data_IF_661967700585
#
_entry.id   IF_661967700585
#
_cell.length_a   1.000
_cell.length_b   1.000
_cell.length_c   1.000
_cell.angle_alpha   90.00
_cell.angle_beta   90.00
_cell.angle_gamma   90.00
#
_symmetry.space_group_name_H-M   'P 1'
#
loop_
_entity.id
_entity.type
_entity.pdbx_description
1 polymer ?
#
# COMPACT_ATOMS: atom_id res chain seq x y z
N UNK A 1 -15.74 3.67 19.25
CA UNK A 1 -14.76 3.82 18.56
C UNK A 1 -14.47 2.59 17.83
N UNK A 2 -13.97 2.11 16.77
CA UNK A 2 -13.25 1.14 16.24
C UNK A 2 -11.76 1.57 15.98
N UNK A 3 -10.83 0.64 16.42
CA UNK A 3 -9.37 0.86 16.06
C UNK A 3 -8.65 0.31 14.94
N UNK A 4 -8.08 0.61 14.21
CA UNK A 4 -7.45 0.41 13.00
C UNK A 4 -6.85 -1.12 13.38
N UNK A 5 -6.95 -2.24 11.84
CA UNK A 5 -6.68 -3.19 11.70
C UNK A 5 -5.18 -3.32 11.76
N UNK A 6 -4.12 -3.73 12.42
CA UNK A 6 -2.58 -3.65 11.70
C UNK A 6 -2.78 -4.71 10.59
N UNK A 7 -2.38 -4.89 9.57
CA UNK A 7 -2.24 -5.91 8.07
C UNK A 7 -0.67 -6.13 8.43
N UNK A 8 -0.76 -7.22 7.38
CA UNK A 8 0.92 -7.69 8.00
C UNK A 8 1.48 -7.07 6.42
N UNK A 9 2.61 -6.87 6.41
CA UNK A 9 3.48 -6.37 4.58
C UNK A 9 4.71 -7.63 5.04
N UNK A 10 5.03 -7.46 3.56
CA UNK A 10 6.05 -8.67 3.04
C UNK A 10 6.97 -6.90 2.86
N UNK A 11 8.02 -7.30 3.11
CA UNK A 11 8.81 -5.80 2.63
C UNK A 11 10.20 -6.72 1.74
N UNK A 12 10.69 -6.52 0.47
CA UNK A 12 11.80 -7.17 -0.30
C UNK A 12 12.14 -6.21 -1.27
N UNK A 13 13.56 -6.45 -1.51
CA UNK A 13 14.05 -5.85 -2.82
C UNK A 13 15.00 -6.59 -3.79
N UNK A 14 15.20 -6.00 -5.41
CA UNK A 14 16.51 -5.90 -5.85
C UNK A 14 17.13 -4.86 -5.60
N UNK A 15 18.04 -4.48 -6.71
CA UNK A 15 19.33 -4.03 -6.91
C UNK A 15 19.03 -2.34 -7.02
N UNK A 16 18.01 -2.68 -7.49
CA UNK A 16 17.23 -1.04 -7.94
C UNK A 16 16.13 -0.51 -7.28
N UNK A 17 15.37 -1.40 -6.66
CA UNK A 17 14.10 -1.23 -5.88
C UNK A 17 13.49 -1.93 -4.60
N UNK A 18 12.66 -1.27 -3.73
CA UNK A 18 12.15 -1.98 -3.16
C UNK A 18 10.93 -1.98 -2.75
N UNK A 19 10.15 -3.31 -2.75
CA UNK A 19 8.87 -3.45 -2.74
C UNK A 19 8.17 -3.60 -1.77
N UNK A 20 7.23 -3.20 -1.59
CA UNK A 20 5.61 -3.68 -0.47
C UNK A 20 4.84 -4.08 -0.68
N UNK A 21 4.27 -5.27 0.21
CA UNK A 21 2.96 -5.84 -0.24
C UNK A 21 1.95 -6.35 0.50
N UNK A 22 0.89 -5.44 0.59
CA UNK A 22 0.00 -5.90 1.93
C UNK A 22 -1.21 -6.10 1.45
N UNK A 23 -2.04 -7.19 2.08
CA UNK A 23 -3.47 -7.66 2.20
C UNK A 23 -4.13 -6.27 2.35
N UNK A 24 -5.35 -5.61 1.34
CA UNK A 24 -6.39 -4.65 1.84
C UNK A 24 -7.89 -5.17 1.87
N UNK A 25 -8.59 -6.64 1.93
CA UNK A 25 -9.28 -6.69 1.44
C UNK A 25 -10.57 -6.17 1.89
N UNK A 26 -11.35 -5.89 0.97
CA UNK A 26 -13.06 -4.83 1.21
C UNK A 26 -12.49 -3.67 1.19
N UNK A 27 -11.54 -3.00 0.52
CA UNK A 27 -11.48 -1.41 0.25
C UNK A 27 -11.41 -0.71 -1.02
N UNK A 28 -11.81 0.69 -0.74
CA UNK A 28 -11.85 0.20 -2.37
C UNK A 28 -10.62 1.39 -2.58
N UNK A 29 -9.99 1.42 -3.84
CA UNK A 29 -8.95 2.17 -3.80
C UNK A 29 -8.74 3.10 -3.81
N UNK A 30 -9.78 4.25 -3.39
CA UNK A 30 -9.72 5.73 -3.48
C UNK A 30 -9.91 6.00 -1.83
N UNK A 31 -9.97 4.61 -0.87
CA UNK A 31 -10.18 5.01 0.33
C UNK A 31 -8.71 4.50 1.08
N UNK A 32 -7.53 4.31 -0.12
CA UNK A 32 -6.48 3.64 0.63
C UNK A 32 -5.28 5.71 0.20
N UNK A 33 -4.60 5.16 1.33
CA UNK A 33 -3.77 6.57 1.48
C UNK A 33 -2.38 6.16 1.85
N UNK A 34 -1.47 6.60 1.20
CA UNK A 34 0.32 5.95 1.47
C UNK A 34 1.04 7.13 1.53
N UNK A 35 1.35 7.58 2.49
CA UNK A 35 2.57 8.67 3.12
C UNK A 35 3.70 8.10 3.83
N UNK A 36 4.85 8.33 3.00
CA UNK A 36 6.49 8.22 3.14
C UNK A 36 6.56 10.04 3.70
N UNK A 37 7.27 9.15 4.85
CA UNK A 37 7.82 10.59 5.48
C UNK A 37 9.74 10.68 5.15
N UNK A 38 10.39 11.76 5.28
CA UNK A 38 11.45 12.30 4.90
C UNK A 38 12.89 10.93 5.96
N UNK A 39 12.29 10.51 6.62
CA UNK A 39 12.63 10.05 7.76
C UNK A 39 12.36 8.12 7.29
N UNK A 40 11.99 8.10 6.32
CA UNK A 40 11.95 7.39 5.38
C UNK A 40 10.74 5.87 6.19
N UNK A 41 10.10 6.64 6.85
CA UNK A 41 8.73 5.62 7.62
C UNK A 41 7.43 5.78 6.91
N UNK A 42 7.26 4.83 5.96
CA UNK A 42 5.66 4.25 5.45
C UNK A 42 4.42 4.12 6.18
N UNK A 43 3.66 4.58 5.97
CA UNK A 43 2.24 4.73 6.69
C UNK A 43 1.00 4.29 5.65
N UNK A 44 0.55 3.26 6.16
CA UNK A 44 0.17 2.73 4.92
C UNK A 44 -1.76 3.00 5.78
N UNK A 45 -2.60 3.38 5.01
CA UNK A 45 -4.34 3.52 6.12
C UNK A 45 -5.12 3.38 4.86
N UNK A 46 -6.24 2.78 4.77
CA UNK A 46 -7.35 2.32 4.23
C UNK A 46 -8.71 2.60 5.36
N UNK A 47 -9.59 3.19 4.83
CA UNK A 47 -11.14 3.47 5.37
C UNK A 47 -11.88 2.36 5.23
N UNK A 48 -12.71 2.23 5.98
CA UNK A 48 -13.83 1.57 5.97
C UNK A 48 -14.55 2.12 5.08
N UNK A 49 -15.51 1.05 3.82
CA UNK A 49 -15.95 1.46 2.82
C UNK A 49 -17.32 0.39 3.40
N UNK A 50 -18.30 1.41 2.87
CA UNK A 50 -19.35 0.77 2.74
C UNK A 50 -20.20 0.70 4.34
N UNK A 51 -21.28 -0.01 4.73
CA UNK A 51 -21.66 -0.33 5.93
C UNK A 51 -20.89 -0.62 7.11
N UNK A 52 -21.11 0.30 8.17
CA UNK A 52 -20.16 -0.21 9.12
C UNK A 52 -20.36 -1.52 9.80
N UNK A 53 -19.49 -2.12 10.54
CA UNK A 53 -19.92 -3.55 10.57
C UNK A 53 -20.54 -4.14 12.39
N UNK A 54 -20.20 -2.85 12.81
CA UNK A 54 -20.84 -2.58 14.27
C UNK A 54 -22.25 -2.82 14.45
N UNK A 55 -23.12 -2.69 13.06
CA UNK A 55 -24.60 -3.00 13.20
C UNK A 55 -25.04 -4.19 13.24
N UNK A 56 -23.85 -5.08 12.76
CA UNK A 56 -24.23 -6.25 12.53
C UNK A 56 -24.18 -7.29 13.79
N UNK A 57 -25.20 -8.32 13.97
CA UNK A 57 -24.81 -8.91 15.34
C UNK A 57 -24.19 -10.45 14.46
N UNK A 58 -23.09 -10.93 14.92
CA UNK A 58 -22.43 -11.98 14.20
C UNK A 58 -22.54 -13.41 15.13
N UNK A 59 -22.60 -14.35 14.83
CA UNK A 59 -23.27 -15.87 15.01
C UNK A 59 -21.90 -16.24 15.27
N UNK A 60 -21.00 -15.89 14.50
CA UNK A 60 -19.28 -16.19 14.25
C UNK A 60 -18.60 -15.20 13.70
N UNK A 61 -17.72 -14.35 14.44
CA UNK A 61 -16.78 -13.52 13.37
C UNK A 61 -15.46 -13.59 13.58
N UNK A 62 -14.85 -14.14 12.72
CA UNK A 62 -13.19 -14.23 12.78
C UNK A 62 -12.71 -13.34 12.10
N UNK A 63 -12.73 -12.37 12.03
CA UNK A 63 -12.30 -11.64 10.32
C UNK A 63 -13.32 -9.91 10.36
N UNK A 64 -12.59 -9.09 10.12
CA UNK A 64 -12.99 -7.37 10.02
C UNK A 64 -12.11 -7.09 8.71
N UNK A 65 -12.81 -6.26 7.97
CA UNK A 65 -12.19 -5.95 6.77
C UNK A 65 -12.42 -4.32 6.51
N UNK A 66 -11.09 -4.04 7.58
CA UNK A 66 -10.77 -2.35 7.62
C UNK A 66 -11.24 -2.19 8.96
N UNK A 67 -10.98 -0.71 9.11
CA UNK A 67 -10.38 -0.29 8.40
C UNK A 67 -9.21 -0.95 8.88
N UNK A 68 -8.23 -0.09 8.07
CA UNK A 68 -6.83 -0.95 7.91
C UNK A 68 -5.75 0.47 8.61
N UNK A 69 -4.38 -0.27 8.93
CA UNK A 69 -3.42 0.99 9.11
C UNK A 69 -1.95 0.15 9.44
N UNK A 70 -0.88 0.69 8.87
CA UNK A 70 -0.08 -0.31 9.18
C UNK A 70 1.42 0.89 9.21
N UNK A 71 2.46 0.82 9.92
CA UNK A 71 3.92 1.69 10.15
C UNK A 71 4.85 0.77 9.76
N UNK A 72 5.53 1.08 8.53
CA UNK A 72 6.63 0.29 8.68
C UNK A 72 8.23 1.23 8.31
N UNK A 73 9.16 1.11 9.08
CA UNK A 73 10.75 1.81 8.36
C UNK A 73 11.07 1.12 7.48
N UNK A 74 11.28 1.76 6.63
CA UNK A 74 11.59 1.04 5.08
C UNK A 74 13.28 0.87 5.76
N UNK A 75 13.94 0.04 5.05
CA UNK A 75 15.23 -0.46 5.13
C UNK A 75 16.21 0.25 4.36
N UNK A 76 15.56 0.98 3.33
CA UNK A 76 16.62 1.88 2.29
C UNK A 76 15.94 3.18 1.83
N UNK A 77 16.80 4.08 2.07
CA UNK A 77 16.76 4.94 1.11
C UNK A 77 15.49 5.14 -0.13
N UNK A 78 14.67 5.71 -0.38
CA UNK A 78 13.76 5.26 -1.66
C UNK A 78 13.44 7.00 -1.88
N UNK A 79 12.87 6.80 -3.45
CA UNK A 79 12.48 8.05 -4.57
C UNK A 79 10.69 7.21 -4.67
N UNK A 80 10.46 8.22 -3.41
CA UNK A 80 9.31 7.87 -3.40
C UNK A 80 8.03 8.50 -4.28
N UNK A 81 8.51 9.02 -4.56
CA UNK A 81 7.87 10.06 -5.96
C UNK A 81 7.38 9.39 -6.83
N UNK A 82 8.39 8.78 -7.40
CA UNK A 82 8.37 7.61 -8.53
C UNK A 82 7.94 6.35 -8.28
N UNK A 83 7.22 6.20 -6.71
CA UNK A 83 6.76 4.78 -6.76
C UNK A 83 5.35 4.45 -7.28
N UNK A 84 5.40 3.10 -7.75
CA UNK A 84 4.47 2.39 -8.35
C UNK A 84 3.33 1.75 -8.08
N UNK A 85 2.28 2.28 -8.11
CA UNK A 85 1.41 1.71 -6.47
C UNK A 85 0.38 0.88 -7.72
N UNK A 86 0.32 -0.02 -6.91
CA UNK A 86 -1.21 -0.98 -7.71
C UNK A 86 -1.84 -1.82 -6.86
N UNK A 87 -3.45 -2.03 -6.95
CA UNK A 87 -4.41 -2.29 -5.90
C UNK A 87 -5.09 -3.46 -6.74
N UNK A 88 -5.22 -4.57 -6.72
CA UNK A 88 -5.90 -5.54 -7.28
C UNK A 88 -6.12 -6.62 -6.43
N UNK A 89 -7.33 -7.61 -6.59
CA UNK A 89 -7.54 -8.82 -5.67
C UNK A 89 -7.38 -8.30 -4.88
N UNK A 90 -7.24 -7.62 -4.14
CA UNK A 90 -7.45 -6.82 -2.72
C UNK A 90 -6.03 -6.81 -1.70
N UNK A 91 -4.83 -7.04 -2.98
CA UNK A 91 -3.65 -6.53 -2.88
C UNK A 91 -3.21 -5.45 -3.31
N UNK A 92 -2.52 -4.50 -2.40
CA UNK A 92 -1.63 -3.28 -2.65
C UNK A 92 0.07 -3.69 -2.75
N UNK A 93 0.28 -3.45 -4.09
CA UNK A 93 1.91 -3.43 -4.01
C UNK A 93 2.47 -1.95 -4.21
N UNK A 94 3.25 -1.51 -3.44
CA UNK A 94 4.31 -0.74 -3.89
C UNK A 94 5.51 -0.63 -3.81
N UNK A 95 5.83 -0.09 -5.54
CA UNK A 95 7.79 -0.67 -5.76
C UNK A 95 7.94 0.84 -5.48
N UNK A 96 9.45 1.47 -5.12
CA UNK A 96 10.07 1.96 -5.00
C UNK A 96 10.86 2.12 -5.43
N UNK A 97 11.80 3.19 -6.38
CA UNK A 97 13.01 3.09 -6.81
C UNK A 97 14.01 3.38 -5.69
N UNK A 98 15.05 2.79 -5.43
CA UNK A 98 15.78 3.54 -4.17
C UNK A 98 16.78 4.12 -4.96
N UNK A 99 17.29 5.28 -3.34
CA UNK A 99 17.70 6.16 -3.57
C UNK A 99 19.03 7.11 -2.28
N UNK A 100 19.24 7.69 -2.39
CA UNK A 100 20.15 8.24 -2.15
C UNK A 100 19.99 8.64 -0.29
N UNK A 101 18.62 9.66 -1.08
CA UNK A 101 17.97 10.28 0.33
C UNK A 101 16.15 9.56 0.46
N UNK A 102 16.08 9.28 1.07
CA UNK A 102 14.20 9.72 1.23
C UNK A 102 13.89 10.92 1.23
N UNK A 103 12.62 11.02 -0.42
CA UNK A 103 11.89 12.20 -0.03
C UNK A 103 10.56 11.85 0.50
N UNK A 104 9.95 12.89 1.09
CA UNK A 104 8.57 12.79 1.44
C UNK A 104 7.63 12.35 0.47
N UNK A 105 6.62 12.01 0.39
CA UNK A 105 5.48 12.11 -0.36
C UNK A 105 4.61 11.56 -0.08
N UNK A 106 3.34 11.73 -0.61
CA UNK A 106 1.71 11.09 -0.09
C UNK A 106 1.56 10.31 -1.29
N UNK A 107 1.47 9.39 -1.66
CA UNK A 107 0.69 8.66 -2.88
C UNK A 107 -0.85 7.84 -2.56
N UNK A 108 -1.29 7.97 -3.92
CA UNK A 108 -2.55 7.32 -3.80
C UNK A 108 -2.77 6.34 -4.78
N UNK A 109 -3.45 5.40 -4.92
CA UNK A 109 -3.71 4.42 -5.71
C UNK A 109 -3.93 4.95 -7.30
N UNK A 110 -3.17 4.67 -8.33
CA UNK A 110 -3.30 5.61 -9.75
C UNK A 110 -3.96 4.38 -10.67
N UNK A 111 -4.01 3.23 -9.92
CA UNK A 111 -4.24 1.87 -10.83
C UNK A 111 -4.94 0.93 -10.42
N UNK A 112 -5.64 0.08 -10.43
CA UNK A 112 -5.85 -1.31 -10.30
C UNK A 112 -5.74 -2.65 -11.16
N UNK A 113 -5.70 -3.28 -10.94
CA UNK A 113 -5.32 -4.70 -11.81
C UNK A 113 -4.36 -5.69 -10.49
N UNK A 114 -4.32 -6.70 -10.94
CA UNK A 114 -3.70 -7.73 -10.23
C UNK A 114 -2.42 -7.56 -9.82
N UNK A 115 -1.90 -7.89 -8.52
CA UNK A 115 -1.12 -7.69 -7.93
C UNK A 115 0.10 -8.67 -8.84
N UNK A 116 1.29 -8.12 -9.09
CA UNK A 116 2.42 -9.47 -9.59
C UNK A 116 3.73 -9.41 -8.85
N UNK A 117 3.71 -9.09 -7.49
CA UNK A 117 5.21 -9.12 -7.55
C UNK A 117 5.62 -8.03 -8.08
N UNK A 118 7.08 -7.72 -8.04
CA UNK A 118 7.59 -6.52 -8.42
C UNK A 118 7.35 -5.71 -9.95
N UNK A 119 6.55 -6.15 -10.54
CA UNK A 119 5.78 -6.01 -12.01
C UNK A 119 4.32 -5.53 -11.74
N UNK A 120 3.71 -4.96 -10.36
CA UNK A 120 2.50 -5.07 -9.72
C UNK A 120 2.62 -3.33 -10.62
N UNK A 121 1.75 -3.30 -10.76
CA UNK A 121 1.25 -1.53 -11.64
C UNK A 121 2.28 -1.61 -12.20
N UNK A 122 3.07 -0.62 -12.53
CA UNK A 122 4.12 -0.27 -13.74
C UNK A 122 4.43 0.65 -13.10
N UNK A 123 5.94 1.15 -13.55
CA UNK A 123 6.65 1.99 -13.19
C UNK A 123 5.95 3.33 -13.68
N UNK A 124 5.52 3.77 -11.96
CA UNK A 124 4.81 4.85 -12.75
C UNK A 124 5.25 6.00 -13.31
N UNK A 125 5.32 6.37 -13.72
CA UNK A 125 5.51 6.76 -13.72
C UNK A 125 6.25 7.34 -14.39
N UNK A 126 6.13 7.21 -14.55
CA UNK A 126 6.30 7.45 -14.97
C UNK A 126 6.10 6.84 -15.76
N UNK A 127 5.65 7.18 -16.29
CA UNK A 127 5.81 6.64 -16.26
C UNK A 127 6.41 5.23 -16.88
N UNK A 128 6.40 5.04 -16.66
CA UNK A 128 6.52 4.09 -18.07
C UNK A 128 7.56 3.74 -17.83
N UNK A 129 7.23 3.68 -18.05
CA UNK A 129 7.76 2.57 -18.56
C UNK A 129 7.80 2.33 -19.29
N UNK A 130 8.32 1.95 -19.00
CA UNK A 130 8.04 1.53 -19.49
C UNK A 130 7.83 0.87 -19.60
N UNK A 131 8.04 0.73 -19.51
CA UNK A 131 7.55 -0.26 -20.02
C UNK A 131 7.21 -0.65 -20.02
N UNK A 132 7.26 -0.37 -20.11
CA UNK A 132 6.74 -1.02 -20.32
C UNK A 132 6.47 -0.98 -20.85
#
# INVERSE_FOLDING_TARGET
>A
MTDATAIPVNVFDNDRELMVVTPMPGVAPEDITIDVTDAGRLTLRARQHGPGQERIEYLVREWSYGPYERTVDLPFAVDAERANVTFGNGVLSITFPKAGVTGPAKLGVDRTGHARGMLAGHPGTRGGAEED
#
